data_IF_902897853742
#
_entry.id   IF_902897853742
#
_cell.length_a   1.000
_cell.length_b   1.000
_cell.length_c   1.000
_cell.angle_alpha   90.00
_cell.angle_beta   90.00
_cell.angle_gamma   90.00
#
_symmetry.space_group_name_H-M   'P 1'
#
loop_
_entity.id
_entity.type
_entity.pdbx_description
1 polymer ?
#
# COMPACT_ATOMS: atom_id res chain seq x y z
N UNK A 1 -3.79 -13.14 2.00
CA UNK A 1 -2.69 -14.53 2.19
C UNK A 1 -2.17 -14.79 1.38
N UNK A 2 -0.53 -14.52 1.61
CA UNK A 2 0.38 -14.63 0.79
C UNK A 2 1.40 -14.43 1.32
N UNK A 3 2.69 -15.26 1.36
CA UNK A 3 3.67 -15.00 1.96
C UNK A 3 5.25 -14.61 1.92
N UNK A 4 5.08 -14.19 0.59
CA UNK A 4 5.97 -13.31 -0.37
C UNK A 4 6.05 -12.19 -0.90
N UNK A 5 4.35 -11.92 -0.76
CA UNK A 5 4.11 -10.98 -1.32
C UNK A 5 3.52 -9.27 -0.39
N UNK A 6 2.82 -10.19 0.70
CA UNK A 6 2.36 -8.89 1.64
C UNK A 6 3.59 -8.60 2.48
N UNK A 7 4.64 -9.24 2.56
CA UNK A 7 5.98 -9.03 3.15
C UNK A 7 6.63 -8.18 2.09
N UNK A 8 6.62 -8.39 0.60
CA UNK A 8 7.44 -7.59 -0.05
C UNK A 8 6.66 -6.05 -0.31
N UNK A 9 5.45 -5.78 0.06
CA UNK A 9 4.50 -4.88 0.21
C UNK A 9 4.43 -4.10 0.80
N UNK A 10 5.26 -4.48 2.27
CA UNK A 10 5.29 -3.71 3.45
C UNK A 10 6.50 -2.90 3.50
N UNK A 11 7.51 -3.57 2.82
CA UNK A 11 9.11 -3.52 2.48
C UNK A 11 9.06 -2.25 1.50
N UNK A 12 8.20 -2.30 0.83
CA UNK A 12 8.28 -0.99 -0.49
C UNK A 12 6.94 -0.45 0.83
N UNK A 13 5.94 -0.39 1.02
CA UNK A 13 5.24 0.50 1.62
C UNK A 13 6.31 1.48 2.70
N UNK A 14 7.54 0.89 3.41
CA UNK A 14 8.05 1.58 4.22
C UNK A 14 9.35 2.22 3.50
N UNK A 15 9.70 1.97 2.82
CA UNK A 15 10.62 2.49 1.72
C UNK A 15 10.53 3.76 1.91
N UNK A 16 11.62 4.67 2.12
CA UNK A 16 11.31 6.22 2.79
C UNK A 16 10.97 7.11 1.01
N UNK A 17 9.84 7.73 1.78
CA UNK A 17 9.19 8.72 0.71
C UNK A 17 7.79 7.73 0.19
N UNK A 18 7.35 6.41 0.17
CA UNK A 18 6.57 5.76 -0.29
C UNK A 18 5.28 5.83 0.40
N UNK A 19 5.18 5.77 1.79
CA UNK A 19 4.27 5.94 2.68
C UNK A 19 3.45 7.33 2.52
N UNK A 20 4.01 8.20 2.26
CA UNK A 20 3.55 9.38 2.31
C UNK A 20 2.99 10.27 1.32
N UNK A 21 2.79 8.97 -0.40
CA UNK A 21 2.09 9.20 -1.55
C UNK A 21 1.10 8.06 -1.12
N UNK A 22 0.68 7.68 -0.34
CA UNK A 22 -0.33 6.31 -0.21
C UNK A 22 -1.71 6.65 0.76
N UNK A 23 -2.66 7.52 -0.19
CA UNK A 23 -3.89 7.52 0.77
C UNK A 23 -4.89 7.03 0.28
N UNK A 24 -5.13 5.61 1.52
CA UNK A 24 -6.32 5.03 1.21
C UNK A 24 -7.56 5.07 1.23
N UNK A 25 -8.09 6.40 1.56
CA UNK A 25 -9.40 6.90 1.77
C UNK A 25 -9.52 7.26 0.60
N UNK A 26 -8.89 7.94 -0.31
CA UNK A 26 -8.75 8.92 -1.10
C UNK A 26 -8.84 7.69 -2.01
N UNK A 27 -7.78 6.54 -2.71
CA UNK A 27 -8.47 5.67 -3.50
C UNK A 27 -9.75 4.97 -3.18
N UNK A 28 -9.86 4.55 -1.77
CA UNK A 28 -11.26 3.73 -1.61
C UNK A 28 -12.26 4.55 -1.92
N UNK A 29 -12.21 5.84 -1.83
CA UNK A 29 -13.83 6.45 -2.33
C UNK A 29 -13.94 6.84 -3.68
N UNK A 30 -12.61 7.05 -4.77
CA UNK A 30 -12.66 7.13 -6.00
C UNK A 30 -13.12 5.82 -6.34
N UNK A 31 -12.65 4.51 -6.24
CA UNK A 31 -13.38 3.47 -7.19
C UNK A 31 -14.61 3.10 -6.39
N UNK A 32 -15.11 3.28 -5.28
CA UNK A 32 -16.90 2.80 -4.86
C UNK A 32 -17.58 4.27 -5.50
N UNK A 33 -16.85 5.18 -5.80
CA UNK A 33 -17.66 6.76 -5.95
C UNK A 33 -17.72 6.71 -7.51
N UNK A 34 -16.86 6.65 -8.19
CA UNK A 34 -16.79 7.06 -9.78
C UNK A 34 -17.28 6.08 -11.04
N UNK A 35 -17.46 4.73 -10.19
CA UNK A 35 -17.70 3.53 -10.92
C UNK A 35 -19.18 2.78 -10.74
N UNK A 36 -20.22 4.29 -11.49
CA UNK A 36 -21.81 3.36 -10.89
C UNK A 36 -21.93 1.86 -11.24
N UNK A 37 -21.61 1.83 -12.59
CA UNK A 37 -21.65 0.66 -13.43
C UNK A 37 -21.29 -0.74 -12.45
N UNK A 38 -20.09 -0.65 -11.92
CA UNK A 38 -19.53 -1.43 -10.79
C UNK A 38 -20.14 -1.88 -9.29
N UNK A 39 -20.29 -0.40 -8.76
CA UNK A 39 -21.07 -0.38 -7.42
C UNK A 39 -21.98 1.23 -7.48
N UNK A 40 -22.95 0.50 -7.35
CA UNK A 40 -24.36 1.82 -7.89
C UNK A 40 -24.88 2.48 -6.89
N UNK A 41 -24.82 1.75 -5.53
CA UNK A 41 -24.82 2.16 -4.65
C UNK A 41 -23.71 3.43 -3.56
N UNK A 42 -22.53 3.02 -4.42
CA UNK A 42 -21.60 4.20 -4.15
C UNK A 42 -21.14 3.93 -2.54
N UNK A 43 -21.49 2.93 -1.89
CA UNK A 43 -21.31 2.84 0.03
C UNK A 43 -19.46 2.40 -0.33
N UNK A 44 -19.08 3.39 0.57
CA UNK A 44 -17.73 2.74 0.71
C UNK A 44 -17.38 1.59 2.02
N UNK A 45 -16.84 0.40 1.57
CA UNK A 45 -16.59 -0.39 2.62
C UNK A 45 -15.88 0.01 3.52
N UNK A 46 -15.73 -0.25 4.87
CA UNK A 46 -14.65 0.38 6.57
C UNK A 46 -13.90 -0.47 5.88
N UNK A 47 -14.18 -2.11 5.88
CA UNK A 47 -12.32 -2.25 5.47
C UNK A 47 -11.65 -2.27 5.08
N UNK A 48 -10.94 -3.31 4.48
CA UNK A 48 -10.27 -4.22 5.39
C UNK A 48 -8.94 -3.04 6.59
N UNK A 49 -9.02 -3.89 7.24
CA UNK A 49 -7.91 -3.25 8.55
C UNK A 49 -6.80 -3.92 8.35
N UNK A 50 -6.04 -3.35 7.42
CA UNK A 50 -4.80 -3.24 7.02
C UNK A 50 -3.73 -2.73 7.67
N UNK A 51 -2.25 -3.50 8.16
CA UNK A 51 -1.26 -3.03 9.18
C UNK A 51 -0.48 -3.07 8.03
N UNK A 52 0.32 -2.15 7.28
CA UNK A 52 1.00 -1.62 6.25
C UNK A 52 2.33 -1.81 6.89
N UNK A 53 2.56 -1.43 8.30
CA UNK A 53 3.95 -0.97 9.30
C UNK A 53 4.24 -2.49 10.37
N UNK A 54 3.41 -3.46 9.83
CA UNK A 54 3.77 -4.63 10.59
C UNK A 54 5.17 -5.08 9.90
N UNK A 55 5.76 -5.80 10.84
CA UNK A 55 6.94 -6.41 10.08
C UNK A 55 7.14 -7.58 8.78
N UNK A 56 8.44 -7.40 8.20
CA UNK A 56 8.20 -8.60 6.86
C UNK A 56 9.57 -9.44 7.08
N UNK A 57 9.66 -9.54 7.78
CA UNK A 57 11.63 -10.26 7.29
C UNK A 57 11.77 -10.29 6.02
N UNK A 58 12.45 -8.92 5.65
CA UNK A 58 12.75 -9.26 4.01
C UNK A 58 14.78 -8.80 4.31
N UNK A 59 14.34 -7.97 5.14
CA UNK A 59 16.10 -7.87 5.70
C UNK A 59 16.87 -8.91 5.36
N UNK A 60 15.97 -10.63 5.81
CA UNK A 60 17.44 -11.50 5.60
C UNK A 60 17.45 -12.01 4.13
N UNK A 61 16.57 -11.42 3.05
CA UNK A 61 17.34 -11.47 1.74
C UNK A 61 18.36 -10.37 1.52
N UNK A 62 19.16 -11.21 0.55
CA UNK A 62 20.24 -9.71 -0.49
C UNK A 62 19.52 -8.99 -1.34
N UNK A 63 19.87 -7.51 -0.73
CA UNK A 63 19.85 -6.72 -1.56
C UNK A 63 20.34 -5.46 -0.21
N UNK A 64 19.57 -3.92 -1.14
CA UNK A 64 19.25 -2.83 0.01
C UNK A 64 18.33 -1.95 -0.74
N UNK A 65 17.40 -1.40 -0.24
CA UNK A 65 16.49 -0.15 -0.61
C UNK A 65 17.49 0.82 -1.65
N UNK A 66 16.71 1.45 -2.69
CA UNK A 66 18.09 2.39 -3.99
C UNK A 66 18.01 3.42 -2.78
N UNK A 67 19.19 4.07 -2.87
CA UNK A 67 19.76 4.94 -2.54
C UNK A 67 18.88 6.41 -3.09
N UNK A 68 18.89 7.12 -1.54
CA UNK A 68 18.09 8.48 -2.12
C UNK A 68 19.08 8.91 -3.72
N UNK A 69 18.35 9.46 -4.64
CA UNK A 69 19.08 10.47 -5.50
C UNK A 69 19.19 11.64 -5.24
N UNK A 70 20.16 12.46 -6.01
CA UNK A 70 21.03 14.32 -5.18
C UNK A 70 19.55 15.32 -5.49
N UNK A 71 18.49 14.40 -5.86
CA UNK A 71 17.03 15.46 -6.46
C UNK A 71 15.95 14.95 -5.26
N UNK A 72 16.28 14.34 -4.31
CA UNK A 72 14.73 13.11 -3.49
C UNK A 72 15.37 14.63 -1.97
#
# INVERSE_FOLDING_TARGET
QYDNLWPYLRDLYRTPGVAETVNMDHIKEHYYTTHPDVTPSGIVARGPDLDFEADHDRDRLAGAPPAPTADD
#
